data_IF_699166942546
#
_entry.id   IF_699166942546
#
_cell.length_a   1.000
_cell.length_b   1.000
_cell.length_c   1.000
_cell.angle_alpha   90.00
_cell.angle_beta   90.00
_cell.angle_gamma   90.00
#
_symmetry.space_group_name_H-M   'P 1'
#
loop_
_entity.id
_entity.type
_entity.pdbx_description
1 polymer ?
#
# COMPACT_ATOMS: atom_id res chain seq x y z
N UNK A 1 -11.30 -0.80 16.48
CA UNK A 1 -9.43 -0.75 16.46
C UNK A 1 -9.14 0.69 15.98
N UNK A 2 -8.43 1.09 16.87
CA UNK A 2 -7.66 2.88 16.32
C UNK A 2 -6.62 2.52 15.07
N UNK A 3 -6.65 3.37 13.98
CA UNK A 3 -5.68 3.08 12.79
C UNK A 3 -5.14 4.34 12.47
N UNK A 4 -5.17 5.75 13.29
CA UNK A 4 -4.55 6.51 13.13
C UNK A 4 -3.11 6.85 12.62
N UNK A 5 -2.56 5.81 13.18
CA UNK A 5 -1.11 5.58 12.46
C UNK A 5 -0.75 5.95 11.21
N UNK A 6 -1.81 4.89 10.25
CA UNK A 6 -1.73 4.50 8.93
C UNK A 6 -1.70 5.30 8.11
N UNK A 7 -0.76 5.51 7.22
CA UNK A 7 -0.92 7.17 6.14
C UNK A 7 -1.52 6.06 5.11
N UNK A 8 -2.87 6.48 4.47
CA UNK A 8 -2.78 6.75 3.05
C UNK A 8 -1.92 5.94 1.97
N UNK A 9 -2.12 5.07 0.44
CA UNK A 9 -1.35 4.92 -0.32
C UNK A 9 -1.54 5.69 -0.91
N UNK A 10 0.06 6.62 -1.82
CA UNK A 10 -0.16 7.66 -2.43
C UNK A 10 -1.12 8.06 -3.58
N UNK A 11 -1.15 9.55 -3.80
CA UNK A 11 -1.86 9.41 -4.85
C UNK A 11 -1.42 9.30 -6.37
N UNK A 12 -0.14 9.03 -6.34
CA UNK A 12 0.72 8.75 -7.62
C UNK A 12 0.35 7.47 -7.93
N UNK A 13 0.22 6.19 -6.62
CA UNK A 13 0.24 5.23 -7.13
C UNK A 13 -0.97 4.62 -7.27
N UNK A 14 -2.65 5.83 -6.93
CA UNK A 14 -3.26 5.82 -7.38
C UNK A 14 -4.02 5.91 -8.73
N UNK A 15 -3.37 7.10 -9.46
CA UNK A 15 -3.55 7.78 -10.58
C UNK A 15 -2.61 6.45 -11.47
N UNK A 16 -1.38 5.85 -11.20
CA UNK A 16 -1.06 4.62 -12.03
C UNK A 16 -2.05 3.57 -12.09
N UNK A 17 -2.14 2.98 -10.73
CA UNK A 17 -3.49 2.28 -10.66
C UNK A 17 -4.94 2.65 -11.62
N UNK A 18 -5.26 3.71 -11.61
CA UNK A 18 -6.75 4.04 -12.76
C UNK A 18 -6.54 3.98 -14.23
N UNK A 19 -4.86 4.04 -14.79
CA UNK A 19 -4.48 3.65 -16.25
C UNK A 19 -4.68 1.89 -16.57
N UNK A 20 -4.46 0.88 -15.24
CA UNK A 20 -4.35 -0.46 -15.52
C UNK A 20 -5.35 -0.64 -15.85
N UNK A 21 -5.34 -2.15 -16.41
CA UNK A 21 -6.53 -3.00 -17.27
C UNK A 21 -7.62 -3.20 -16.12
N UNK A 22 -8.69 -3.41 -16.23
CA UNK A 22 -9.86 -3.48 -14.85
C UNK A 22 -9.43 -4.87 -14.59
N UNK A 23 -8.28 -6.01 -15.21
CA UNK A 23 -7.72 -6.85 -15.24
C UNK A 23 -6.73 -7.18 -14.17
N UNK A 24 -6.15 -5.82 -13.86
CA UNK A 24 -4.68 -6.16 -12.98
C UNK A 24 -5.61 -6.24 -11.33
N UNK A 25 -4.22 -6.57 -11.07
CA UNK A 25 -5.02 -7.24 -9.18
C UNK A 25 -4.96 -5.63 -8.62
N UNK A 26 -4.56 -4.60 -8.80
CA UNK A 26 -4.30 -3.26 -8.44
C UNK A 26 -6.25 -2.80 -8.37
N UNK A 27 -6.64 -3.17 -9.48
CA UNK A 27 -7.81 -2.86 -9.55
C UNK A 27 -9.08 -4.18 -8.59
N UNK A 28 -8.74 -5.16 -8.24
CA UNK A 28 -9.19 -6.08 -6.90
C UNK A 28 -8.63 -6.07 -5.77
N UNK A 29 -7.58 -5.34 -5.52
CA UNK A 29 -7.13 -4.69 -3.97
C UNK A 29 -8.56 -3.45 -3.91
N UNK A 30 -8.70 -3.50 -2.68
CA UNK A 30 -9.06 -2.38 -1.92
C UNK A 30 -8.47 -1.69 -0.95
N UNK A 31 -8.17 -0.23 -1.48
CA UNK A 31 -7.40 0.59 -0.77
C UNK A 31 -7.60 1.78 0.41
N UNK A 32 -6.55 1.30 1.09
CA UNK A 32 -6.91 2.80 1.90
C UNK A 32 -6.25 4.44 1.27
N UNK A 33 -6.97 5.02 0.78
CA UNK A 33 -6.67 6.34 0.13
C UNK A 33 -7.21 7.31 1.10
N UNK A 34 -7.12 8.62 0.65
CA UNK A 34 -6.72 10.14 1.28
C UNK A 34 -9.01 10.42 0.91
N UNK A 35 -8.99 10.05 -0.08
CA UNK A 35 -10.47 10.08 -0.48
C UNK A 35 -11.50 9.62 0.02
N UNK A 36 -11.17 8.08 0.67
CA UNK A 36 -11.79 6.84 0.52
C UNK A 36 -12.26 6.30 2.26
N UNK A 37 -11.02 7.17 2.60
CA UNK A 37 -10.14 6.41 3.52
C UNK A 37 -9.82 4.80 3.76
N UNK A 38 -9.93 4.09 5.08
CA UNK A 38 -9.55 2.84 5.45
C UNK A 38 -10.55 2.37 5.15
N UNK A 39 -10.18 1.17 4.05
CA UNK A 39 -11.03 -0.03 3.74
C UNK A 39 -11.82 -0.43 4.89
N UNK A 40 -13.51 -1.38 4.34
CA UNK A 40 -13.89 -2.36 5.28
C UNK A 40 -13.15 -3.70 5.31
N UNK A 41 -12.58 -4.02 6.34
CA UNK A 41 -11.46 -5.56 6.82
C UNK A 41 -12.47 -6.55 6.54
N UNK A 42 -14.07 -6.38 6.82
CA UNK A 42 -14.86 -7.65 6.62
C UNK A 42 -14.07 -8.44 4.97
N UNK A 43 -14.00 -9.80 5.45
CA UNK A 43 -13.91 -10.83 4.53
C UNK A 43 -12.60 -10.64 3.33
N UNK A 44 -11.67 -9.91 4.02
CA UNK A 44 -10.14 -9.73 3.79
C UNK A 44 -9.49 -10.94 4.23
N UNK A 45 -9.18 -11.83 3.42
CA UNK A 45 -8.01 -12.90 3.87
C UNK A 45 -6.35 -12.03 4.01
N UNK A 46 -6.03 -10.76 3.26
CA UNK A 46 -4.79 -10.81 3.37
C UNK A 46 -4.86 -9.08 3.56
N UNK A 47 -4.10 -8.49 4.21
CA UNK A 47 -3.90 -6.99 4.48
C UNK A 47 -1.93 -6.82 3.91
N UNK A 48 -1.88 -5.83 3.26
CA UNK A 48 -0.50 -5.53 3.00
C UNK A 48 -0.75 -4.38 3.83
N UNK A 49 0.56 -3.64 4.35
CA UNK A 49 1.14 -2.70 5.07
C UNK A 49 2.06 -2.45 4.89
N UNK A 50 3.04 -1.05 4.12
CA UNK A 50 4.35 -0.65 4.31
C UNK A 50 4.55 -0.27 5.65
N UNK A 51 5.80 -0.42 5.73
CA UNK A 51 6.44 0.03 7.41
C UNK A 51 7.84 0.48 6.80
N UNK A 52 7.86 2.11 6.58
CA UNK A 52 8.81 2.99 6.09
C UNK A 52 9.78 3.19 7.67
N UNK A 53 10.26 1.90 7.89
CA UNK A 53 11.65 1.83 8.44
C UNK A 53 12.65 1.59 7.96
N UNK A 54 14.07 3.10 8.18
CA UNK A 54 15.18 2.83 7.78
C UNK A 54 15.99 3.73 8.97
N UNK A 55 15.74 4.02 10.34
CA UNK A 55 16.33 4.30 10.84
C UNK A 55 17.67 3.87 11.19
N UNK A 56 17.67 2.81 11.70
CA UNK A 56 19.22 1.80 11.69
C UNK A 56 19.94 1.53 10.61
N UNK A 57 19.61 2.35 9.54
CA UNK A 57 20.46 1.76 8.14
C UNK A 57 21.88 2.76 8.32
N UNK A 58 23.23 1.84 8.38
CA UNK A 58 24.26 1.92 8.49
C UNK A 58 24.61 2.82 7.43
N UNK A 59 24.30 2.92 6.52
CA UNK A 59 25.10 3.14 5.70
C UNK A 59 23.62 4.34 4.66
N UNK A 60 23.06 5.18 5.63
CA UNK A 60 22.57 5.73 4.90
C UNK A 60 22.42 7.14 4.20
N UNK A 61 22.45 7.08 2.85
CA UNK A 61 22.63 8.19 1.74
C UNK A 61 21.76 9.32 1.42
N UNK A 62 20.68 9.50 2.43
CA UNK A 62 19.84 10.42 2.55
C UNK A 62 18.30 10.35 1.41
N UNK A 63 17.93 9.27 1.10
CA UNK A 63 16.89 9.31 -0.06
C UNK A 63 15.92 9.17 1.04
N UNK A 64 14.47 9.73 0.24
CA UNK A 64 13.17 9.33 1.00
C UNK A 64 12.99 7.82 0.12
N UNK A 65 12.90 7.29 1.38
CA UNK A 65 12.49 6.14 1.47
C UNK A 65 11.02 5.92 0.86
N UNK A 66 10.12 5.08 0.25
CA UNK A 66 8.80 4.63 -0.04
C UNK A 66 8.58 3.64 -0.97
N UNK A 67 7.28 2.69 -0.67
CA UNK A 67 6.79 1.67 -1.56
C UNK A 67 5.84 2.01 -2.84
N UNK A 68 6.12 3.18 -3.43
CA UNK A 68 4.90 3.44 -4.67
C UNK A 68 5.88 2.78 -5.98
N UNK A 69 6.86 2.50 -5.94
CA UNK A 69 7.06 1.19 -7.52
C UNK A 69 7.03 0.03 -7.09
N UNK A 70 7.53 -0.40 -5.74
CA UNK A 70 6.77 -1.94 -5.28
C UNK A 70 5.31 -1.77 -5.51
N UNK A 71 4.46 -0.94 -5.22
CA UNK A 71 3.38 -0.86 -5.11
C UNK A 71 2.88 -1.17 -7.03
N UNK A 72 3.00 0.36 -7.17
CA UNK A 72 3.03 0.40 -9.00
C UNK A 72 2.94 -1.22 -9.43
N UNK A 73 4.36 -1.49 -9.27
CA UNK A 73 4.47 -3.21 -10.18
C UNK A 73 3.95 -3.78 -9.50
N UNK A 74 3.26 -4.27 -7.84
CA UNK A 74 2.36 -5.15 -8.07
C UNK A 74 0.72 -5.01 -7.99
N UNK A 75 0.52 -3.77 -8.28
CA UNK A 75 -0.91 -3.47 -9.01
C UNK A 75 -0.91 -3.89 -10.07
N UNK A 76 -0.14 -3.85 -10.99
CA UNK A 76 0.33 -4.00 -12.41
C UNK A 76 0.28 -5.53 -12.98
N UNK A 77 0.13 -6.43 -11.98
CA UNK A 77 -0.02 -8.36 -11.89
C UNK A 77 -0.99 -8.24 -12.42
N UNK A 78 -1.34 -9.42 -12.84
CA UNK A 78 -2.60 -10.32 -12.86
C UNK A 78 -2.96 -11.34 -11.71
N UNK A 79 -3.77 -11.32 -11.14
CA UNK A 79 -4.39 -12.11 -10.20
C UNK A 79 -4.61 -13.72 -10.34
N UNK A 80 -4.66 -13.68 -11.55
CA UNK A 80 -5.10 -14.96 -12.30
C UNK A 80 -6.35 -15.83 -11.81
N UNK A 81 -6.25 -17.16 -11.20
CA UNK A 81 -8.03 -18.00 -10.84
C UNK A 81 -7.55 -17.33 -9.42
N UNK A 82 -6.66 -16.42 -8.65
CA UNK A 82 -6.39 -16.42 -6.79
C UNK A 82 -7.97 -15.13 -6.84
N UNK A 83 -8.36 -16.41 -5.72
CA UNK A 83 -10.00 -16.01 -5.13
C UNK A 83 -10.15 -15.30 -4.09
N UNK A 84 -8.45 -14.56 -3.95
CA UNK A 84 -8.66 -14.09 -1.91
C UNK A 84 -8.65 -12.38 -2.22
N UNK A 85 -9.32 -12.14 -1.43
CA UNK A 85 -9.83 -10.95 -0.87
C UNK A 85 -8.34 -9.91 -0.12
N UNK A 86 -7.96 -9.05 -0.71
CA UNK A 86 -6.67 -8.16 -0.55
C UNK A 86 -7.14 -6.90 0.23
N UNK A 87 -6.28 -6.37 1.03
CA UNK A 87 -6.60 -5.20 1.16
C UNK A 87 -5.20 -4.30 1.47
N UNK A 88 -4.97 -3.54 0.85
CA UNK A 88 -3.96 -2.24 1.29
C UNK A 88 -4.06 -1.45 2.05
N UNK A 89 -3.56 -1.36 2.93
CA UNK A 89 -3.84 -0.27 4.67
C UNK A 89 -2.97 0.77 4.73
N UNK A 90 -2.02 0.85 3.60
CA UNK A 90 -1.30 2.04 3.16
C UNK A 90 0.02 1.68 3.75
N UNK A 91 0.89 2.92 4.62
CA UNK A 91 1.97 2.77 5.48
C UNK A 91 2.28 3.45 7.02
N UNK A 92 3.09 3.00 7.20
CA UNK A 92 3.14 3.29 8.97
C UNK A 92 4.49 4.45 8.51
N UNK A 93 4.77 5.46 9.22
CA UNK A 93 5.75 6.61 9.03
C UNK A 93 6.64 5.47 10.52
N UNK A 94 8.39 5.51 9.89
CA UNK A 94 8.88 5.62 11.21
C UNK A 94 8.50 6.68 12.37
N UNK A 95 8.77 5.93 13.43
CA UNK A 95 8.61 6.84 14.74
C UNK A 95 9.84 7.59 15.19
N UNK A 96 9.46 8.53 16.08
CA UNK A 96 10.45 9.31 16.30
C UNK A 96 11.95 9.15 16.89
N UNK A 97 11.78 8.06 17.84
CA UNK A 97 13.79 7.48 17.86
C UNK A 97 13.55 5.96 18.25
N UNK A 98 14.97 5.91 18.02
CA UNK A 98 15.23 4.36 17.92
C UNK A 98 15.84 4.19 19.79
#
# INVERSE_FOLDING_TARGET
MNFNFLSPVSDSVLAHNELLSQQALGKKIKIHSKQQGLPDLDHVDIAIVGVLENRNDIDYIGEDFNFNEIRKTLYSLFPGNWKKSVADLGDINKGESV
#
